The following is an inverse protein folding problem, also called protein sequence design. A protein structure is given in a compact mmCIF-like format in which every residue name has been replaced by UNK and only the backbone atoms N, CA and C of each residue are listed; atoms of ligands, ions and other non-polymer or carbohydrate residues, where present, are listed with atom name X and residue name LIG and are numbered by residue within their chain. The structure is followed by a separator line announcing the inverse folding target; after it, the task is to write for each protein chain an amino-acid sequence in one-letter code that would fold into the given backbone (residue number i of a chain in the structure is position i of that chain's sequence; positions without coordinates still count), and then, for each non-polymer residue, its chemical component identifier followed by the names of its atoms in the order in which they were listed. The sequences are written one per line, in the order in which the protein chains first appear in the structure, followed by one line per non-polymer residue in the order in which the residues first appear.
data_IF_288836241229
#
_entry.id   IF_288836241229
#
_cell.length_a   1.000
_cell.length_b   1.000
_cell.length_c   1.000
_cell.angle_alpha   90.00
_cell.angle_beta   90.00
_cell.angle_gamma   90.00
#
_symmetry.space_group_name_H-M   'P 1'
#
loop_
_entity.id
_entity.type
_entity.pdbx_description
1 polymer ?
#
# COMPACT_ATOMS: atom_id res chain seq x y z
N UNK A 1 -10.30 10.22 11.17
CA UNK A 1 -10.08 8.98 11.70
C UNK A 1 -11.36 7.97 11.19
N UNK A 2 -11.08 7.44 10.83
CA UNK A 2 -11.69 6.19 10.01
C UNK A 2 -11.80 5.46 10.36
N UNK A 3 -12.24 4.77 10.26
CA UNK A 3 -12.26 3.80 9.36
C UNK A 3 -13.69 2.47 9.64
N UNK A 4 -14.43 2.12 8.82
CA UNK A 4 -15.00 1.08 8.71
C UNK A 4 -14.36 -0.20 8.09
N UNK A 5 -14.56 -1.50 8.20
CA UNK A 5 -13.81 -2.23 7.50
C UNK A 5 -13.95 -1.68 5.97
N UNK A 6 -13.07 -2.32 5.24
CA UNK A 6 -12.82 -2.05 3.97
C UNK A 6 -12.62 -0.41 3.84
N UNK A 7 -12.34 0.21 4.55
CA UNK A 7 -12.54 1.93 4.27
C UNK A 7 -11.65 2.35 3.98
N UNK A 8 -11.35 3.27 2.74
CA UNK A 8 -10.17 3.82 2.90
C UNK A 8 -9.44 4.81 3.42
N UNK A 9 -8.61 4.96 4.02
CA UNK A 9 -8.05 6.05 5.15
C UNK A 9 -7.87 7.71 4.56
N UNK A 10 -7.64 8.51 4.69
CA UNK A 10 -6.72 9.42 4.01
C UNK A 10 -5.17 9.54 4.95
N UNK A 11 -5.07 8.95 5.84
CA UNK A 11 -3.99 9.00 6.36
C UNK A 11 -3.29 7.64 5.78
N UNK A 12 -3.83 6.57 5.52
CA UNK A 12 -3.37 5.47 5.01
C UNK A 12 -2.76 5.58 3.29
N UNK A 13 -3.88 6.53 2.53
CA UNK A 13 -3.44 6.96 1.10
C UNK A 13 -2.24 7.84 1.24
N UNK A 14 -2.21 8.79 2.00
CA UNK A 14 -1.42 9.64 2.16
C UNK A 14 0.02 9.12 2.22
N UNK A 15 -0.01 8.16 3.29
CA UNK A 15 1.27 7.16 3.47
C UNK A 15 1.82 6.34 2.09
N UNK A 16 0.52 5.65 1.76
CA UNK A 16 0.83 5.23 0.39
C UNK A 16 1.29 5.95 -0.91
N UNK A 17 1.07 7.07 -1.19
CA UNK A 17 1.31 7.95 -2.15
C UNK A 17 2.46 8.35 -2.14
N UNK A 18 2.81 9.11 -0.40
CA UNK A 18 4.01 9.04 -0.17
C UNK A 18 5.58 8.19 -0.82
N UNK A 19 5.07 7.25 -0.51
CA UNK A 19 6.07 5.92 -1.21
C UNK A 19 6.16 5.94 -2.61
N UNK A 20 5.20 5.80 -3.29
CA UNK A 20 4.73 6.43 -4.73
C UNK A 20 5.90 7.83 -5.17
N UNK A 21 5.66 8.74 -4.74
CA UNK A 21 6.02 10.14 -4.97
C UNK A 21 7.46 9.84 -4.71
N UNK A 22 8.07 9.33 -3.82
CA UNK A 22 9.44 9.00 -2.97
C UNK A 22 10.07 8.12 -4.44
N UNK A 23 9.60 7.68 -5.24
CA UNK A 23 10.45 6.01 -5.83
C UNK A 23 9.98 6.62 -7.51
N UNK A 24 11.16 6.71 -8.27
CA UNK A 24 10.35 6.68 -9.66
C UNK A 24 10.22 5.08 -10.15
N UNK A 25 9.03 5.29 -11.51
CA UNK A 25 8.60 4.80 -11.76
C UNK A 25 7.63 3.34 -11.08
N UNK A 26 7.22 3.86 -10.17
CA UNK A 26 6.49 3.12 -9.27
C UNK A 26 5.23 2.75 -10.22
N UNK A 27 4.52 1.37 -10.05
CA UNK A 27 3.14 0.99 -10.52
C UNK A 27 2.39 1.00 -9.48
N UNK A 28 2.79 0.60 -8.35
CA UNK A 28 1.90 0.31 -7.04
C UNK A 28 2.95 0.83 -6.04
N UNK A 29 2.47 1.53 -4.48
CA UNK A 29 2.77 1.09 -3.84
C UNK A 29 1.74 0.51 -2.44
N UNK A 30 2.37 0.58 -1.45
CA UNK A 30 1.42 -0.61 -0.59
C UNK A 30 2.10 -0.22 0.66
N UNK A 31 1.08 -0.19 1.79
CA UNK A 31 1.51 -0.05 3.24
C UNK A 31 0.04 -0.80 4.16
N UNK A 32 0.53 -1.85 5.12
CA UNK A 32 -1.04 -2.13 5.64
C UNK A 32 -0.88 -1.16 7.07
N UNK A 33 -2.35 -1.13 7.49
CA UNK A 33 -2.82 -0.22 8.29
C UNK A 33 -1.99 -0.76 9.74
N UNK A 34 -1.36 -2.14 9.65
CA UNK A 34 -0.92 -2.13 10.98
C UNK A 34 0.41 -2.04 11.36
N UNK A 35 1.39 -1.06 10.37
CA UNK A 35 2.46 -0.29 9.99
C UNK A 35 2.54 1.11 10.50
N UNK A 36 0.74 1.42 10.83
CA UNK A 36 0.61 2.86 10.85
C UNK A 36 0.48 2.86 12.58
N UNK A 37 0.97 3.64 13.21
CA UNK A 37 1.57 3.90 14.49
C UNK A 37 0.27 5.04 15.42
N UNK A 38 0.30 5.71 14.77
CA UNK A 38 -0.20 7.30 15.55
C UNK A 38 -1.53 7.60 13.80
N UNK A 39 -1.86 9.00 14.83
CA UNK A 39 -2.49 9.71 13.79
C UNK A 39 -2.28 11.23 13.66
N UNK A 40 -2.52 12.02 13.16
CA UNK A 40 -2.33 13.51 13.17
C UNK A 40 -3.45 14.26 13.58
N UNK A 41 -3.21 15.12 14.46
CA UNK A 41 -4.51 16.17 14.55
C UNK A 41 -4.45 17.39 13.93
N UNK A 42 -5.94 17.87 14.26
CA UNK A 42 -5.67 19.08 13.22
C UNK A 42 -4.84 20.40 13.93
N UNK A 43 -4.38 20.70 12.73
CA UNK A 43 -2.86 22.10 13.57
C UNK A 43 -1.98 21.20 12.53
N UNK A 44 -0.78 22.10 12.73
CA UNK A 44 0.59 21.44 12.55
C UNK A 44 0.75 20.37 12.47
N UNK A 45 1.38 20.13 11.75
CA UNK A 45 2.13 18.49 11.75
C UNK A 45 3.47 18.81 11.89
N UNK A 46 4.20 18.37 12.86
CA UNK A 46 5.84 18.03 12.72
C UNK A 46 5.96 17.17 12.36
N UNK A 47 7.65 16.83 12.15
CA UNK A 47 8.34 16.27 11.24
C UNK A 47 8.46 14.45 12.98
N UNK A 48 8.43 14.91 14.42
CA UNK A 48 8.22 14.01 14.56
C UNK A 48 6.65 13.50 14.80
N UNK A 49 5.51 14.21 14.59
CA UNK A 49 4.62 13.28 14.35
C UNK A 49 4.69 12.46 13.38
N UNK A 50 5.19 13.20 11.90
CA UNK A 50 5.41 12.01 10.75
C UNK A 50 6.06 11.24 11.43
N UNK A 51 7.12 11.10 11.88
CA UNK A 51 7.93 10.00 12.63
C UNK A 51 6.96 9.17 13.37
N UNK A 52 6.07 9.55 14.22
CA UNK A 52 5.85 8.62 15.49
C UNK A 52 4.12 7.80 14.68
N UNK A 53 4.40 8.74 13.21
CA UNK A 53 2.86 7.78 12.59
C UNK A 53 3.28 6.75 11.64
N UNK A 54 5.32 6.43 11.69
CA UNK A 54 5.31 5.30 11.07
C UNK A 54 7.08 5.14 11.58
N UNK A 55 6.82 5.15 12.60
CA UNK A 55 8.00 4.74 13.59
C UNK A 55 8.67 3.53 14.15
N UNK A 56 8.21 2.18 13.27
CA UNK A 56 8.48 1.24 13.66
C UNK A 56 10.23 0.91 12.84
N UNK A 57 11.36 -0.15 13.70
CA UNK A 57 12.25 -0.80 13.16
C UNK A 57 13.08 -0.04 13.05
N UNK A 58 14.33 -0.25 12.78
CA UNK A 58 15.71 0.01 12.63
C UNK A 58 15.92 -0.50 11.36
N UNK A 59 16.56 0.71 10.40
CA UNK A 59 17.21 -0.46 9.10
C UNK A 59 18.61 -0.64 9.60
N UNK A 60 19.51 -1.17 8.17
CA UNK A 60 20.60 -1.64 8.19
C UNK A 60 21.69 -0.64 8.50
N UNK A 61 21.78 0.46 8.70
CA UNK A 61 22.01 1.38 8.74
C UNK A 61 22.42 1.73 10.15
N UNK A 62 21.72 1.28 11.35
CA UNK A 62 21.24 1.68 12.35
C UNK A 62 20.25 2.59 12.28
N UNK A 63 19.12 3.69 11.82
CA UNK A 63 19.00 4.20 11.55
C UNK A 63 17.27 3.89 12.23
N UNK A 64 17.09 4.81 13.05
CA UNK A 64 14.99 4.30 13.55
C UNK A 64 14.50 4.58 12.20
N UNK A 65 13.07 3.35 12.17
CA UNK A 65 12.65 3.82 10.69
C UNK A 65 12.69 3.00 9.89
N UNK A 66 12.03 2.21 9.18
CA UNK A 66 12.32 0.81 8.59
C UNK A 66 12.16 1.68 7.40
N UNK A 67 13.27 1.39 6.27
CA UNK A 67 13.38 1.87 4.61
C UNK A 67 12.52 1.02 4.10
N UNK A 68 12.20 2.16 3.40
CA UNK A 68 11.80 1.94 2.08
C UNK A 68 12.38 0.41 0.71
N UNK A 69 11.74 -0.20 0.54
CA UNK A 69 12.03 -1.28 -0.57
C UNK A 69 11.81 -1.45 -2.19
N UNK A 70 12.42 -1.81 -2.94
CA UNK A 70 11.69 -1.85 -4.10
C UNK A 70 11.89 -3.16 -4.86
N UNK A 71 10.52 -3.81 -4.96
CA UNK A 71 10.61 -4.97 -5.77
C UNK A 71 9.39 -5.09 -6.55
N UNK A 72 9.31 -6.16 -7.12
CA UNK A 72 8.11 -7.08 -8.26
C UNK A 72 6.95 -7.92 -8.11
N UNK A 73 6.00 -7.19 -8.19
CA UNK A 73 4.82 -8.69 -8.35
C UNK A 73 4.34 -8.57 -9.79
N UNK A 74 4.04 -10.09 -9.85
CA UNK A 74 3.09 -10.64 -11.56
C UNK A 74 1.74 -9.85 -11.19
N UNK A 75 1.03 -9.44 -12.15
CA UNK A 75 -0.21 -8.96 -12.22
C UNK A 75 -1.22 -9.89 -11.60
N UNK A 76 -1.30 -10.96 -11.40
CA UNK A 76 -1.64 -12.23 -10.71
C UNK A 76 -1.74 -11.79 -9.05
N UNK A 77 -0.69 -11.62 -8.60
CA UNK A 77 0.35 -11.40 -7.19
C UNK A 77 -0.38 -9.92 -6.93
N UNK A 78 -0.30 -9.09 -7.68
CA UNK A 78 -1.36 -7.84 -7.56
C UNK A 78 -2.63 -7.83 -7.10
N UNK A 79 -3.32 -9.02 -8.03
CA UNK A 79 -5.42 -9.20 -7.44
C UNK A 79 -4.59 -10.51 -6.16
N UNK A 80 -3.99 -11.08 -6.13
CA UNK A 80 -4.05 -11.60 -4.54
C UNK A 80 -3.70 -10.78 -3.60
N UNK A 81 -2.60 -10.09 -3.74
CA UNK A 81 -2.62 -9.01 -2.46
C UNK A 81 -4.50 -8.52 -2.67
N UNK A 82 -5.17 -7.59 -3.61
CA UNK A 82 -6.15 -6.74 -2.87
C UNK A 82 -7.22 -8.05 -2.61
N UNK A 83 -7.19 -9.12 -3.13
CA UNK A 83 -7.89 -10.69 -1.96
C UNK A 83 -7.74 -10.65 -0.87
N UNK A 84 -6.70 -10.45 -0.34
CA UNK A 84 -5.91 -10.86 1.03
C UNK A 84 -6.82 -9.58 1.66
N UNK A 85 -6.38 -8.44 1.41
CA UNK A 85 -7.11 -7.30 1.78
C UNK A 85 -8.96 -7.61 1.97
N UNK A 86 -8.96 -7.87 0.82
CA UNK A 86 -10.66 -8.05 1.28
C UNK A 86 -11.00 -9.50 1.58
N UNK A 87 -10.19 -10.48 1.95
CA UNK A 87 -10.83 -11.32 2.75
C UNK A 87 -9.95 -11.96 4.16
N UNK A 88 -9.12 -11.32 4.81
CA UNK A 88 -8.03 -11.09 5.88
C UNK A 88 -8.30 -10.01 6.58
N UNK A 89 -8.40 -8.93 5.96
CA UNK A 89 -8.68 -7.70 6.31
C UNK A 89 -10.07 -7.96 7.60
N UNK A 90 -11.12 -8.70 7.41
CA UNK A 90 -12.34 -9.23 8.26
C UNK A 90 -11.55 -9.33 9.70
N UNK A 91 -11.17 -10.20 9.51
CA UNK A 91 -10.44 -11.13 10.60
C UNK A 91 -9.35 -10.53 10.97
N UNK A 92 -8.08 -10.00 10.58
CA UNK A 92 -6.81 -8.65 11.09
C UNK A 92 -6.97 -7.95 10.86
N UNK A 93 -7.32 -6.70 11.02
CA UNK A 93 -7.69 -5.58 10.75
C UNK A 93 -6.36 -5.12 10.28
N UNK A 94 -5.18 -5.11 11.09
CA UNK A 94 -3.89 -4.93 10.94
C UNK A 94 -3.14 -5.62 9.25
N UNK A 95 -3.76 -6.23 8.89
CA UNK A 95 -3.59 -6.37 7.21
C UNK A 95 -4.58 -5.57 6.34
N UNK A 96 -5.37 -4.69 6.81
CA UNK A 96 -5.62 -4.15 5.71
C UNK A 96 -4.69 -3.18 5.03
N UNK A 97 -4.73 -3.05 3.94
CA UNK A 97 -3.61 -2.60 2.71
C UNK A 97 -3.85 -1.51 2.51
N UNK A 98 -3.50 -0.36 2.51
CA UNK A 98 -3.52 0.73 1.53
C UNK A 98 -2.74 1.13 0.29
N UNK A 99 -3.44 1.62 -0.31
CA UNK A 99 -2.19 1.30 -1.92
C UNK A 99 -2.26 2.61 -2.80
N UNK A 100 -1.22 2.80 -3.69
CA UNK A 100 -1.35 4.10 -4.80
C UNK A 100 -1.40 3.44 -5.99
N UNK A 101 -1.73 3.90 -7.21
CA UNK A 101 -1.97 2.95 -7.93
C UNK A 101 -2.68 1.73 -8.14
N UNK A 102 -2.94 0.78 -7.39
CA UNK A 102 -4.19 -0.55 -7.19
C UNK A 102 -5.11 -0.19 -7.07
N UNK A 103 -6.34 -0.29 -7.50
CA UNK A 103 -7.62 -0.11 -6.91
C UNK A 103 -8.80 -1.33 -7.37
N UNK A 104 -9.26 -1.67 -6.54
CA UNK A 104 -10.32 -3.01 -7.07
C UNK A 104 -11.78 -2.85 -6.48
N UNK A 105 -12.85 -3.56 -6.84
CA UNK A 105 -13.88 -3.66 -6.64
C UNK A 105 -13.98 -5.24 -5.91
N UNK A 106 -14.78 -5.33 -4.80
CA UNK A 106 -15.15 -6.58 -3.83
C UNK A 106 -16.30 -6.60 -3.80
N UNK A 107 -16.76 -8.10 -3.30
CA UNK A 107 -18.36 -8.18 -2.85
C UNK A 107 -17.60 -9.44 -1.76
N UNK A 108 -18.29 -8.34 -0.44
CA UNK A 108 -17.67 -9.32 0.84
C UNK A 108 -19.10 -10.38 1.21
N UNK A 109 -19.66 -10.66 0.46
CA UNK A 109 -20.80 -11.89 0.02
C UNK A 109 -20.37 -12.91 -0.36
N UNK A 110 -19.51 -12.86 -1.24
CA UNK A 110 -18.65 -13.72 -2.04
C UNK A 110 -17.53 -14.88 -0.66
N UNK A 111 -17.46 -16.12 -1.37
CA UNK A 111 -16.68 -16.87 -0.68
C UNK A 111 -14.86 -16.40 -0.38
N UNK A 112 -14.73 -16.57 1.00
CA UNK A 112 -13.00 -16.09 1.03
C UNK A 112 -12.09 -16.31 -0.06
N UNK A 113 -11.30 -15.41 -0.52
CA UNK A 113 -9.95 -15.17 -1.31
C UNK A 113 -10.77 -15.82 -2.42
N UNK A 114 -12.05 -14.87 -2.63
CA UNK A 114 -12.90 -15.17 -4.37
C UNK A 114 -13.73 -14.14 -4.17
N UNK A 115 -13.44 -12.62 -3.06
CA UNK A 115 -14.55 -11.48 -3.13
C UNK A 115 -13.98 -10.48 -3.85
N UNK A 116 -12.71 -10.29 -4.78
CA UNK A 116 -12.38 -9.16 -5.69
C UNK A 116 -13.31 -9.45 -6.79
N UNK A 117 -13.90 -8.87 -7.32
CA UNK A 117 -14.77 -9.03 -8.71
C UNK A 117 -14.19 -7.59 -9.98
N UNK A 118 -13.45 -7.16 -8.72
CA UNK A 118 -12.35 -6.05 -10.47
C UNK A 118 -10.89 -5.98 -9.95
N UNK A 119 -10.13 -5.51 -11.06
CA UNK A 119 -8.70 -5.36 -9.90
C UNK A 119 -8.08 -4.42 -11.26
N UNK A 120 -7.70 -3.06 -11.17
CA UNK A 120 -7.06 -2.17 -11.99
C UNK A 120 -5.63 -1.74 -11.76
N UNK A 121 -5.04 -1.04 -12.63
CA UNK A 121 -4.03 -0.18 -12.11
C UNK A 121 -5.04 1.27 -12.50
N UNK A 122 -4.47 2.51 -11.86
CA UNK A 122 -4.47 4.10 -12.28
C UNK A 122 -3.17 4.60 -11.86
N UNK A 123 -2.88 5.26 -13.47
CA UNK A 123 -1.72 6.26 -13.82
C UNK A 123 -2.43 7.05 -14.63
N UNK A 124 -1.60 8.07 -13.92
CA UNK A 124 -2.22 9.83 -14.52
C UNK A 124 -3.67 9.61 -15.18
N UNK A 125 -4.07 8.95 -14.40
CA UNK A 125 -5.62 9.25 -14.03
C UNK A 125 -6.58 8.57 -15.76
N UNK A 126 -5.74 7.56 -16.18
CA UNK A 126 -6.22 6.29 -16.42
C UNK A 126 -6.06 5.16 -16.18
N UNK A 127 -7.57 4.19 -16.26
CA UNK A 127 -7.66 3.03 -15.78
C UNK A 127 -6.63 2.33 -16.81
N UNK A 128 -5.05 0.75 -16.22
CA UNK A 128 -4.76 0.13 -16.67
C UNK A 128 -4.98 -1.45 -15.95
N UNK A 129 -5.66 -1.79 -17.13
CA UNK A 129 -5.91 -3.39 -16.80
C UNK A 129 -4.71 -4.47 -16.63
N UNK A 130 -4.59 -4.92 -15.51
CA UNK A 130 -3.53 -5.65 -14.59
C UNK A 130 -3.38 -7.23 -15.74
N UNK A 131 -2.40 -7.27 -16.30
CA UNK A 131 -2.10 -8.26 -17.15
C UNK A 131 -1.27 -9.66 -15.97
N UNK A 132 -1.86 -11.27 -15.79
CA UNK A 132 -1.41 -11.65 -14.64
C UNK A 132 -0.01 -12.26 -15.22
N UNK A 133 0.71 -12.24 -15.89
CA UNK A 133 2.08 -12.76 -16.11
C UNK A 133 3.32 -11.30 -16.00
N UNK A 134 2.77 -10.45 -16.62
CA UNK A 134 3.42 -8.82 -16.42
C UNK A 134 4.22 -8.82 -14.74
N UNK A 135 5.41 -8.49 -14.83
CA UNK A 135 5.94 -7.93 -13.39
C UNK A 135 5.53 -6.04 -13.46
N UNK A 136 4.91 -5.78 -12.19
CA UNK A 136 4.96 -4.21 -12.01
C UNK A 136 5.66 -3.99 -10.56
N UNK A 137 6.20 -2.95 -11.00
CA UNK A 137 7.05 -2.07 -9.84
C UNK A 137 6.00 -1.98 -8.33
N UNK A 138 6.82 -2.45 -7.36
CA UNK A 138 6.00 -2.10 -6.04
C UNK A 138 7.07 -2.00 -5.24
N UNK A 139 6.46 -0.84 -4.24
CA UNK A 139 7.11 -0.28 -3.18
C UNK A 139 6.45 -0.67 -1.98
N UNK A 140 6.91 -0.92 -1.01
CA UNK A 140 6.46 -1.11 0.28
C UNK A 140 7.87 -0.63 1.45
N UNK A 141 7.41 -0.68 2.64
CA UNK A 141 8.83 -0.80 4.08
C UNK A 141 9.24 -1.93 4.10
N UNK A 142 10.31 -2.43 4.35
CA UNK A 142 11.01 -3.29 4.51
C UNK A 142 10.27 -4.53 5.32
N UNK A 143 9.82 -4.02 6.31
CA UNK A 143 8.79 -5.23 7.34
C UNK A 143 7.70 -5.92 6.40
N UNK A 144 7.31 -5.02 6.22
CA UNK A 144 5.87 -5.48 4.85
C UNK A 144 6.37 -6.27 4.31
N UNK A 145 7.40 -6.37 2.93
CA UNK A 145 8.32 -6.85 2.52
C UNK A 145 8.69 -8.23 2.69
N UNK A 146 9.05 -8.20 4.39
CA UNK A 146 9.53 -9.34 4.82
C UNK A 146 7.97 -10.56 5.88
N UNK A 147 7.28 -9.78 5.39
CA UNK A 147 5.70 -9.81 6.05
C UNK A 147 5.19 -11.14 5.02
N UNK A 148 5.54 -10.63 3.50
CA UNK A 148 4.90 -11.15 2.51
C UNK A 148 5.25 -12.18 2.77
N UNK A 149 6.58 -12.67 3.09
CA UNK A 149 7.46 -14.50 3.02
C UNK A 149 6.76 -14.78 3.96
N UNK A 150 5.89 -14.88 4.97
CA UNK A 150 5.32 -15.12 5.72
C UNK A 150 3.97 -15.78 5.43
N UNK A 151 3.03 -14.49 5.08
CA UNK A 151 1.40 -14.63 4.34
C UNK A 151 1.72 -16.17 3.95
N UNK A 152 3.11 -16.36 2.63
CA UNK A 152 2.34 -17.88 2.19
C UNK A 152 2.51 -19.16 3.29
N UNK A 153 3.47 -18.76 4.15
CA UNK A 153 3.72 -20.10 5.50
C UNK A 153 2.21 -20.48 6.05
N UNK A 154 1.87 -19.09 6.54
CA UNK A 154 0.53 -18.91 7.46
C UNK A 154 -0.27 -19.35 6.39
N UNK A 155 -0.80 -19.76 5.10
CA UNK A 155 -1.86 -19.59 4.10
C UNK A 155 -1.39 -21.08 3.64
N UNK A 156 -0.41 -22.20 4.25
CA UNK A 156 -0.10 -23.00 3.20
C UNK A 156 0.23 -22.94 2.28
N UNK A 157 0.69 -22.17 1.81
CA UNK A 157 0.99 -22.20 0.03
C UNK A 157 -0.17 -21.04 -0.78
N UNK A 158 -1.56 -21.61 0.07
CA UNK A 158 -2.78 -20.59 -0.78
C UNK A 158 -2.56 -19.29 -1.40
N UNK A 159 -1.66 -18.65 -0.47
CA UNK A 159 -1.54 -17.01 -0.60
C UNK A 159 0.03 -16.96 -1.02
N UNK A 160 0.42 -16.94 -2.32
CA UNK A 160 1.68 -16.78 -2.59
C UNK A 160 1.75 -15.53 -3.02
N UNK A 161 2.58 -15.01 -2.43
CA UNK A 161 3.01 -13.58 -3.09
C UNK A 161 4.96 -13.64 -2.69
N UNK A 162 5.20 -13.78 -3.80
CA UNK A 162 6.81 -13.62 -3.71
C UNK A 162 7.48 -12.55 -4.45
N UNK A 163 8.29 -11.36 -3.31
CA UNK A 163 8.69 -10.55 -4.10
C UNK A 163 9.73 -10.87 -5.43
N UNK A 164 10.09 -9.99 -6.14
CA UNK A 164 11.03 -10.42 -7.03
C UNK A 164 11.62 -9.45 -7.91
N UNK A 165 12.69 -9.39 -8.28
CA UNK A 165 13.98 -8.56 -8.49
C UNK A 165 13.23 -8.29 -10.06
N UNK A 166 13.65 -7.19 -10.61
CA UNK A 166 13.27 -6.50 -11.86
C UNK A 166 13.24 -7.57 -13.03
N UNK A 167 13.95 -8.04 -13.14
CA UNK A 167 14.31 -9.64 -14.17
C UNK A 167 13.59 -10.56 -13.81
N UNK A 168 12.10 -10.98 -12.82
CA UNK A 168 11.45 -11.45 -12.73
C UNK A 168 12.03 -13.25 -11.44
N UNK A 169 13.38 -12.81 -11.39
CA UNK A 169 13.48 -13.66 -9.73
C UNK A 169 13.27 -13.53 -8.39
N UNK A 170 13.00 -14.83 -8.16
CA UNK A 170 12.71 -14.81 -6.45
C UNK A 170 13.83 -13.69 -6.02
N UNK A 171 13.37 -12.72 -5.04
CA UNK A 171 14.41 -12.30 -4.20
C UNK A 171 14.17 -12.84 -2.82
N UNK A 172 16.16 -13.65 -2.25
CA UNK A 172 16.21 -14.04 -0.73
C UNK A 172 15.91 -13.38 0.00
N UNK A 173 16.92 -12.02 -0.25
CA UNK A 173 17.16 -11.05 1.05
C UNK A 173 16.95 -10.09 0.53
N UNK A 174 15.59 -9.25 0.94
CA UNK A 174 15.24 -7.99 1.17
C UNK A 174 15.71 -6.86 1.16
N UNK A 175 16.62 -6.70 1.99
CA UNK A 175 17.69 -6.05 2.52
C UNK A 175 17.94 -5.79 1.54
N UNK A 176 18.94 -6.44 0.53
CA UNK A 176 19.44 -6.03 -0.85
C UNK A 176 18.63 -5.15 -1.73
N UNK A 177 17.55 -5.18 -1.78
CA UNK A 177 16.51 -3.96 -2.28
C UNK A 177 15.98 -2.73 -1.82
N UNK A 178 16.56 -2.87 -0.22
CA UNK A 178 16.38 -1.31 0.65
C UNK A 178 16.71 -0.24 -0.80
N UNK A 179 15.53 0.46 -1.26
CA UNK A 179 16.19 1.81 -1.16
C UNK A 179 17.02 3.09 -0.94
N UNK A 180 17.74 3.48 -1.50
CA UNK A 180 19.36 4.03 -0.97
C UNK A 180 19.11 5.72 -1.64
N UNK A 181 19.37 6.85 -1.49
CA UNK A 181 19.30 7.86 -1.69
C UNK A 181 20.77 8.70 -1.40
N UNK A 182 22.06 9.04 -2.05
CA UNK A 182 23.27 9.16 -1.48
C UNK A 182 24.05 8.27 -0.41
N UNK A 183 23.49 6.83 -1.13
CA UNK A 183 23.88 5.95 -0.08
C UNK A 183 23.53 5.89 1.09
N UNK A 184 22.72 6.49 1.49
CA UNK A 184 21.78 6.52 2.89
C UNK A 184 20.46 5.65 2.52
N UNK A 185 19.65 4.95 3.44
CA UNK A 185 18.34 4.48 3.63
C UNK A 185 17.38 5.44 3.25
N UNK A 186 16.44 5.31 2.21
CA UNK A 186 15.31 6.37 2.50
C UNK A 186 14.22 5.37 3.33
N UNK A 187 13.96 6.36 4.48
CA UNK A 187 12.99 5.90 5.56
C UNK A 187 11.63 5.65 4.83
N UNK A 188 11.07 5.15 5.59
CA UNK A 188 9.47 5.29 5.35
C UNK A 188 9.23 6.58 5.83
N UNK A 189 9.24 6.90 6.71
CA UNK A 189 8.61 8.34 7.55
C UNK A 189 9.47 9.51 6.83
N UNK A 190 10.41 9.76 6.53
CA UNK A 190 11.06 10.56 5.70
C UNK A 190 10.55 10.71 4.12
N UNK A 191 9.75 9.51 3.39
CA UNK A 191 9.41 9.55 2.38
C UNK A 191 7.76 10.83 2.66
N UNK A 192 7.16 10.21 3.97
CA UNK A 192 6.16 10.81 3.90
C UNK A 192 6.33 12.19 4.21
N UNK A 193 7.28 12.27 5.27
CA UNK A 193 7.37 13.95 5.70
C UNK A 193 7.88 14.99 4.13
N UNK A 194 8.89 14.53 3.15
CA UNK A 194 8.82 14.72 1.84
C UNK A 194 8.00 14.92 1.23
N UNK A 195 6.80 13.84 0.82
CA UNK A 195 5.50 14.02 0.34
C UNK A 195 4.79 15.02 0.93
N UNK A 196 4.18 15.48 1.92
CA UNK A 196 3.63 16.68 2.95
C UNK A 196 4.27 17.54 2.59
N UNK A 197 5.83 18.21 2.33
CA UNK A 197 6.43 19.45 2.13
C UNK A 197 6.40 19.74 0.78
N UNK A 198 5.72 19.19 -0.01
CA UNK A 198 5.67 19.10 -1.34
C UNK A 198 4.09 19.77 -1.91
N UNK A 199 3.53 19.44 -0.98
CA UNK A 199 2.01 20.49 -1.26
C UNK A 199 2.03 21.62 -0.96
N UNK A 200 0.77 22.34 -1.71
CA UNK A 200 1.25 23.88 -1.42
C UNK A 200 1.18 24.79 -0.39
N UNK A 201 1.51 25.86 -0.58
CA UNK A 201 0.70 27.10 0.71
C UNK A 201 0.04 27.30 0.62
N UNK A 202 -1.50 27.04 0.87
CA UNK A 202 -2.74 27.55 0.30
C UNK A 202 -3.15 28.59 1.15
N UNK A 203 -2.59 29.24 2.33
CA UNK A 203 -3.11 30.32 3.44
C UNK A 203 -1.87 31.13 3.64
N UNK A 204 -0.66 31.19 2.68
CA UNK A 204 0.43 31.93 2.88
C UNK A 204 0.95 32.46 4.00
N UNK A 205 1.48 31.43 4.65
CA UNK A 205 2.33 31.32 6.12
C UNK A 205 3.41 31.04 6.11
N UNK A 206 3.72 29.78 4.55
CA UNK A 206 4.94 29.37 4.67
C UNK A 206 5.01 28.06 5.13
N UNK A 207 3.90 27.63 5.30
CA UNK A 207 3.92 25.85 5.71
C UNK A 207 3.04 25.28 4.71
N UNK A 208 3.35 24.08 4.13
CA UNK A 208 2.54 23.08 3.15
C UNK A 208 1.52 22.98 3.93
N UNK A 209 0.14 23.08 2.87
CA UNK A 209 -1.16 22.56 3.79
C UNK A 209 -1.46 21.24 3.06
N UNK A 210 -1.57 20.37 3.41
CA UNK A 210 -2.34 18.85 3.44
C UNK A 210 -3.57 19.21 2.28
N UNK A 211 -2.90 18.30 1.28
CA UNK A 211 -3.97 18.78 -0.19
C UNK A 211 -5.71 18.62 0.35
N UNK A 212 -6.41 19.22 -0.29
CA UNK A 212 -7.97 18.79 0.24
C UNK A 212 -8.45 17.52 -0.51
N UNK A 213 -6.99 16.92 -1.27
CA UNK A 213 -7.84 15.70 -2.10
C UNK A 213 -7.94 15.13 -0.70
N UNK A 214 -7.27 14.94 0.08
CA UNK A 214 -7.17 13.57 1.07
C UNK A 214 -8.38 13.96 2.13
N UNK A 215 -9.29 14.85 1.70
CA UNK A 215 -10.39 14.90 2.83
C UNK A 215 -11.76 14.33 2.42
N UNK A 216 -11.39 13.53 1.28
CA UNK A 216 -12.76 12.56 0.91
C UNK A 216 -12.05 11.32 0.33
N UNK A 217 -13.07 10.59 0.19
CA UNK A 217 -12.42 8.98 -0.37
C UNK A 217 -12.39 9.42 -2.08
N UNK A 218 -11.66 7.99 -2.21
CA UNK A 218 -11.41 8.28 -3.78
C UNK A 218 -11.26 7.10 -4.29
N UNK A 219 -12.28 5.98 -4.00
CA UNK A 219 -13.02 4.69 -4.58
C UNK A 219 -11.74 3.74 -4.79
N UNK A 220 -10.60 3.99 -4.32
CA UNK A 220 -9.34 2.56 -4.76
C UNK A 220 -10.25 1.25 -4.12
N UNK A 221 -11.17 0.90 -2.99
CA UNK A 221 -11.40 0.34 -2.58
C UNK A 221 -13.27 0.66 -2.80
N UNK A 222 -13.77 -0.12 -3.83
CA UNK A 222 -15.15 -0.24 -3.76
C UNK A 222 -16.00 -1.37 -3.50
N UNK A 223 -16.96 -1.43 -2.84
CA UNK A 223 -18.25 -2.39 -2.35
C UNK A 223 -19.07 -2.60 -3.07
N UNK A 224 -19.24 -3.41 -3.46
CA UNK A 224 -20.33 -4.18 -4.26
C UNK A 224 -21.06 -4.94 -2.91
N UNK A 225 -22.24 -4.77 -2.84
CA UNK A 225 -22.79 -5.73 -2.09
C UNK A 225 -24.11 -6.57 -2.29
N UNK A 226 -23.94 -6.66 -3.86
CA UNK A 226 -24.76 -8.09 -4.81
C UNK A 226 -24.94 -8.89 -3.90
N UNK A 227 -26.15 -9.30 -3.82
CA UNK A 227 -27.10 -10.68 -3.17
C UNK A 227 -27.51 -11.64 -4.42
N UNK A 228 -27.32 -11.09 -5.47
CA UNK A 228 -27.81 -12.20 -6.51
C UNK A 228 -27.14 -13.08 -6.87
N UNK A 229 -27.38 -14.50 -6.63
CA UNK A 229 -26.29 -15.81 -7.11
C UNK A 229 -25.47 -15.70 -8.09
N UNK A 230 -26.00 -14.89 -9.24
CA UNK A 230 -24.93 -14.65 -10.69
C UNK A 230 -23.82 -14.33 -10.02
N UNK A 231 -23.81 -13.17 -9.59
CA UNK A 231 -23.02 -12.52 -9.09
C UNK A 231 -21.90 -13.03 -8.52
N UNK A 232 -22.62 -14.07 -7.17
CA UNK A 232 -21.68 -14.44 -5.97
C UNK A 232 -21.08 -15.65 -6.65
N UNK A 233 -21.25 -16.01 -7.86
CA UNK A 233 -20.15 -17.48 -8.49
C UNK A 233 -19.49 -16.98 -9.78
N UNK A 234 -20.06 -15.57 -10.17
CA UNK A 234 -19.06 -15.51 -11.30
C UNK A 234 -17.46 -15.41 -11.21
N UNK A 235 -16.64 -16.01 -11.86
CA UNK A 235 -15.40 -15.61 -11.55
C UNK A 235 -14.81 -14.18 -12.25
N UNK A 236 -13.94 -13.69 -10.92
CA UNK A 236 -13.49 -12.55 -11.11
C UNK A 236 -12.54 -12.38 -13.01
N UNK A 237 -12.31 -10.81 -13.70
CA UNK A 237 -11.96 -10.56 -14.91
C UNK A 237 -10.76 -10.47 -15.00
#
# INVERSE_FOLDING_TARGET
ELYSKHEESNLGQIIADSFAYAVDSVDVAVVPSGTIRDTYTKGDITVEDVYNSFSLGIGKDGVAGYPLISTYLTGKELKLAAEVDASVSDFMTTARLYSSGLNFTYNPNRMILNKVTDCYLTKEDERIEIQDDQLYHVVTDLYTGQMLGSVNKLSYGLLSLEPKDKNGNPIENLEDHIIKEDGKELKAWDAIARYMRSFDDTDGDGIANVSKYYASTHEHKVVDDSKNIIDLIKKPN
#
